data_IF_072831561081
#
_entry.id   IF_072831561081
#
_cell.length_a   1.000
_cell.length_b   1.000
_cell.length_c   1.000
_cell.angle_alpha   90.00
_cell.angle_beta   90.00
_cell.angle_gamma   90.00
#
_symmetry.space_group_name_H-M   'P 1'
#
loop_
_entity.id
_entity.type
_entity.pdbx_description
1 polymer ?
#
# COMPACT_ATOMS: atom_id res chain seq x y z
N UNK A 1 21.78 -26.93 -2.58
CA UNK A 1 22.20 -25.92 -1.56
C UNK A 1 21.56 -25.48 -0.79
N UNK A 2 22.87 -25.94 0.47
CA UNK A 2 21.77 -25.26 1.84
C UNK A 2 21.99 -24.25 2.04
N UNK A 3 20.96 -23.14 2.32
CA UNK A 3 20.78 -21.95 2.51
C UNK A 3 20.46 -21.43 3.86
N UNK A 4 20.19 -22.42 4.78
CA UNK A 4 20.44 -21.69 6.59
C UNK A 4 21.05 -21.09 6.97
N UNK A 5 22.31 -20.63 6.48
CA UNK A 5 23.20 -19.63 7.29
C UNK A 5 22.56 -18.17 7.39
N UNK A 6 21.84 -18.39 6.09
CA UNK A 6 20.90 -16.83 5.64
C UNK A 6 19.97 -16.56 6.42
N UNK A 7 19.31 -17.80 7.51
CA UNK A 7 18.17 -18.00 8.87
C UNK A 7 18.65 -16.96 9.81
N UNK A 8 20.10 -16.28 10.09
CA UNK A 8 20.52 -15.46 10.69
C UNK A 8 20.08 -13.86 10.59
N UNK A 9 19.84 -13.82 8.91
CA UNK A 9 20.27 -12.02 8.55
C UNK A 9 18.61 -11.56 8.36
N UNK A 10 19.10 -10.29 9.49
CA UNK A 10 17.39 -9.79 9.62
C UNK A 10 17.46 -8.53 9.11
N UNK A 11 18.58 -8.12 8.13
CA UNK A 11 18.84 -6.55 8.16
C UNK A 11 19.64 -6.97 6.05
N UNK A 12 18.95 -5.44 5.15
CA UNK A 12 19.83 -6.06 4.29
C UNK A 12 19.82 -4.15 3.95
N UNK A 13 20.92 -3.63 3.76
CA UNK A 13 21.00 -2.48 2.74
C UNK A 13 21.56 -2.51 1.68
N UNK A 14 20.92 -2.70 0.36
CA UNK A 14 21.35 -3.13 -0.85
C UNK A 14 20.25 -3.02 -1.16
N UNK A 15 20.73 -4.05 -2.47
CA UNK A 15 19.55 -4.74 -3.56
C UNK A 15 19.71 -6.43 -2.99
N UNK A 16 18.12 -7.05 -2.94
CA UNK A 16 17.74 -8.24 -2.86
C UNK A 16 17.88 -8.76 -4.81
N UNK A 17 18.23 -9.53 -5.31
CA UNK A 17 18.56 -10.17 -6.14
C UNK A 17 18.41 -11.52 -6.61
N UNK A 18 17.36 -12.42 -7.23
CA UNK A 18 16.92 -13.73 -7.24
C UNK A 18 16.45 -14.50 -8.80
N UNK A 19 17.30 -14.63 -8.97
CA UNK A 19 17.04 -15.13 -10.69
C UNK A 19 17.86 -16.54 -10.84
N UNK A 20 17.39 -17.15 -11.80
CA UNK A 20 17.68 -18.42 -12.60
C UNK A 20 17.88 -19.25 -11.75
N UNK A 21 17.33 -19.99 -10.54
CA UNK A 21 17.34 -20.88 -10.04
C UNK A 21 16.35 -22.05 -9.41
N UNK A 22 16.70 -22.80 -8.46
CA UNK A 22 15.92 -24.12 -8.50
C UNK A 22 14.96 -23.97 -7.56
N UNK A 23 15.45 -23.16 -6.36
CA UNK A 23 14.55 -22.68 -4.92
C UNK A 23 13.08 -22.84 -5.06
N UNK A 24 12.38 -23.03 -4.50
CA UNK A 24 10.53 -23.61 -4.43
C UNK A 24 10.53 -22.69 -3.84
N UNK A 25 11.11 -21.58 -2.52
CA UNK A 25 10.83 -20.67 -1.69
C UNK A 25 12.13 -20.18 -1.38
N UNK A 26 11.77 -18.58 -0.34
CA UNK A 26 12.87 -17.74 -0.28
C UNK A 26 13.03 -17.72 1.70
N UNK A 27 12.13 -18.70 1.87
CA UNK A 27 12.13 -19.19 3.47
C UNK A 27 13.87 -19.41 3.82
N UNK A 28 14.55 -19.38 3.69
CA UNK A 28 16.07 -18.92 4.18
C UNK A 28 16.34 -17.60 4.84
N UNK A 29 15.56 -16.30 4.09
CA UNK A 29 15.23 -14.96 4.44
C UNK A 29 14.05 -14.99 5.41
N UNK A 30 13.45 -16.13 6.12
CA UNK A 30 12.39 -15.87 6.78
C UNK A 30 12.39 -14.92 8.07
N UNK A 31 13.72 -14.39 8.47
CA UNK A 31 13.80 -13.58 9.65
C UNK A 31 14.71 -12.01 9.13
N UNK A 32 14.26 -11.83 7.86
CA UNK A 32 14.65 -10.35 7.05
C UNK A 32 13.26 -9.25 7.59
N UNK A 33 14.08 -8.45 8.50
CA UNK A 33 12.92 -7.80 9.22
C UNK A 33 12.62 -6.31 8.12
N UNK A 34 14.23 -5.78 7.94
CA UNK A 34 14.09 -4.75 7.53
C UNK A 34 15.49 -4.31 6.06
N UNK A 35 14.55 -4.09 4.88
CA UNK A 35 15.10 -3.73 3.34
C UNK A 35 15.37 -2.58 3.36
N UNK A 36 16.50 -2.28 3.09
CA UNK A 36 16.74 -0.95 2.89
C UNK A 36 17.28 -0.57 1.49
N UNK A 37 17.13 0.46 0.52
CA UNK A 37 18.13 0.84 -0.33
C UNK A 37 19.64 1.89 0.10
N UNK A 38 20.67 1.44 -0.73
CA UNK A 38 21.76 2.14 -0.55
C UNK A 38 21.92 3.11 -1.74
N UNK A 39 22.85 4.42 -1.33
CA UNK A 39 23.02 5.54 -2.17
C UNK A 39 22.87 5.54 -3.54
N UNK A 40 23.99 4.73 -3.58
CA UNK A 40 24.54 4.62 -5.34
C UNK A 40 23.72 3.39 -6.73
N UNK A 41 22.59 2.61 -5.81
CA UNK A 41 22.11 1.85 -6.49
C UNK A 41 20.96 2.74 -7.37
N UNK A 42 20.99 2.95 -8.51
CA UNK A 42 20.01 3.51 -9.87
C UNK A 42 18.94 3.14 -10.44
N UNK A 43 19.72 1.70 -10.52
CA UNK A 43 18.19 0.65 -10.75
C UNK A 43 18.33 -0.76 -10.40
N UNK A 44 16.83 -1.14 -10.10
CA UNK A 44 16.03 -2.33 -9.37
C UNK A 44 16.17 -2.89 -7.78
N UNK A 45 15.73 -1.97 -7.12
CA UNK A 45 15.76 -3.07 -5.69
C UNK A 45 14.38 -4.01 -5.38
N UNK A 46 15.02 -5.09 -4.77
CA UNK A 46 14.21 -6.43 -4.57
C UNK A 46 13.91 -6.97 -5.93
N UNK A 47 14.28 -7.60 -7.18
CA UNK A 47 14.00 -8.31 -7.92
C UNK A 47 14.13 -9.50 -8.23
N UNK A 48 13.22 -10.12 -8.54
CA UNK A 48 12.99 -11.58 -8.48
C UNK A 48 12.21 -12.21 -9.34
N UNK A 49 13.13 -13.03 -10.54
CA UNK A 49 12.57 -13.02 -11.73
C UNK A 49 13.27 -14.47 -12.35
N UNK A 50 12.46 -15.31 -13.58
CA UNK A 50 13.31 -16.38 -14.25
C UNK A 50 13.71 -18.01 -13.31
N UNK A 51 12.30 -17.77 -11.61
CA UNK A 51 12.93 -18.65 -10.80
C UNK A 51 11.76 -19.89 -11.43
N UNK A 52 11.79 -21.02 -12.24
CA UNK A 52 10.89 -21.68 -12.53
C UNK A 52 10.02 -22.29 -11.73
N UNK A 53 10.78 -22.94 -10.70
CA UNK A 53 10.36 -23.39 -9.37
C UNK A 53 9.67 -22.76 -8.11
N UNK A 54 10.05 -21.61 -7.87
CA UNK A 54 9.76 -20.44 -7.12
C UNK A 54 8.40 -20.27 -6.75
N UNK A 55 7.62 -20.63 -5.84
CA UNK A 55 6.05 -20.50 -5.67
C UNK A 55 5.98 -19.79 -4.37
N UNK A 56 6.71 -19.25 -3.36
CA UNK A 56 6.56 -18.55 -2.03
C UNK A 56 7.47 -17.24 -1.68
N UNK A 57 7.31 -16.58 -1.09
CA UNK A 57 8.42 -15.24 -0.57
C UNK A 57 9.11 -15.89 1.02
N UNK A 58 7.82 -16.30 1.48
CA UNK A 58 8.12 -16.67 2.88
C UNK A 58 9.01 -15.50 4.07
N UNK A 59 8.33 -14.24 3.79
CA UNK A 59 8.76 -12.91 4.07
C UNK A 59 8.21 -12.10 5.06
N UNK A 60 7.82 -13.40 5.98
CA UNK A 60 6.56 -12.60 6.84
C UNK A 60 7.03 -11.56 8.07
N UNK A 61 8.02 -11.62 8.17
CA UNK A 61 8.98 -11.12 9.33
C UNK A 61 9.15 -9.26 8.94
N UNK A 62 9.21 -9.29 7.69
CA UNK A 62 9.20 -7.99 7.03
C UNK A 62 8.37 -6.84 7.70
N UNK A 63 9.27 -5.55 8.42
CA UNK A 63 8.40 -4.67 8.84
C UNK A 63 8.34 -3.48 8.04
N UNK A 64 9.78 -3.18 7.62
CA UNK A 64 10.08 -2.19 6.67
C UNK A 64 11.20 -2.56 5.70
N UNK A 65 10.20 -1.60 4.46
CA UNK A 65 11.06 -1.58 2.97
C UNK A 65 11.31 -0.40 3.01
N UNK A 66 12.28 0.30 2.73
CA UNK A 66 12.40 1.58 2.85
C UNK A 66 13.52 2.39 2.35
N UNK A 67 13.40 3.27 1.31
CA UNK A 67 14.32 3.85 0.70
C UNK A 67 14.69 4.98 1.76
N UNK A 68 16.12 5.68 1.90
CA UNK A 68 16.44 7.24 2.73
C UNK A 68 16.33 8.19 1.46
N UNK A 69 16.11 7.83 0.76
CA UNK A 69 16.02 9.37 -0.20
C UNK A 69 14.92 8.81 -1.58
N UNK A 70 14.16 8.10 -1.76
CA UNK A 70 13.26 7.60 -2.43
C UNK A 70 12.32 6.23 -2.29
N UNK A 71 11.19 6.24 -3.33
CA UNK A 71 10.44 5.04 -2.72
C UNK A 71 11.67 3.58 -3.02
N UNK A 72 10.96 2.66 -2.15
CA UNK A 72 11.27 1.07 -2.36
C UNK A 72 11.05 0.25 -3.61
N UNK A 73 11.41 0.01 -4.36
CA UNK A 73 10.97 -1.07 -5.49
C UNK A 73 10.75 -1.83 -5.40
N UNK A 74 9.65 -2.84 -5.99
CA UNK A 74 10.09 -4.39 -6.29
C UNK A 74 9.44 -4.61 -7.86
N UNK A 75 10.14 -5.82 -8.19
CA UNK A 75 9.88 -6.56 -9.37
C UNK A 75 9.44 -7.75 -9.32
N UNK A 76 8.67 -8.75 -9.74
CA UNK A 76 8.33 -9.97 -9.82
C UNK A 76 7.92 -10.88 -10.53
N UNK A 77 8.03 -11.48 -11.97
CA UNK A 77 7.78 -12.11 -12.70
C UNK A 77 9.15 -13.14 -13.28
N UNK A 78 8.00 -13.69 -13.94
CA UNK A 78 8.38 -14.96 -14.72
C UNK A 78 9.11 -16.08 -13.94
N UNK A 79 8.91 -16.22 -12.40
CA UNK A 79 8.69 -17.25 -11.93
C UNK A 79 7.72 -18.42 -12.30
N UNK A 80 7.67 -19.47 -11.07
CA UNK A 80 6.38 -20.56 -11.44
C UNK A 80 5.03 -19.89 -11.21
N UNK A 81 4.43 -20.29 -12.09
CA UNK A 81 2.79 -20.18 -12.48
C UNK A 81 1.52 -20.09 -11.45
N UNK A 82 1.95 -20.44 -10.26
CA UNK A 82 1.59 -20.36 -8.80
C UNK A 82 2.15 -20.09 -7.85
N UNK A 83 3.39 -19.11 -8.06
CA UNK A 83 4.01 -18.12 -7.38
C UNK A 83 2.55 -17.13 -6.56
N UNK A 84 2.64 -16.68 -5.38
CA UNK A 84 1.66 -16.36 -4.59
C UNK A 84 2.40 -15.62 -3.82
N UNK A 85 1.63 -14.72 -3.42
CA UNK A 85 1.56 -13.55 -2.01
C UNK A 85 0.78 -13.95 -1.23
N UNK A 86 1.50 -14.29 0.40
CA UNK A 86 0.02 -14.05 1.47
C UNK A 86 -0.57 -13.04 1.70
N UNK A 87 -1.59 -12.71 1.96
CA UNK A 87 -2.20 -11.26 2.62
C UNK A 87 -1.22 -10.66 3.58
N UNK A 88 -0.48 -11.08 4.39
CA UNK A 88 0.73 -10.22 5.15
C UNK A 88 2.08 -9.98 4.18
N UNK A 89 2.41 -10.62 3.21
CA UNK A 89 3.46 -10.35 2.19
C UNK A 89 3.06 -9.00 1.66
N UNK A 90 1.60 -9.33 0.84
CA UNK A 90 0.80 -8.02 0.25
C UNK A 90 0.46 -6.99 1.10
N UNK A 91 0.69 -6.96 2.59
CA UNK A 91 -0.19 -5.93 3.41
C UNK A 91 1.20 -4.95 3.69
N UNK A 92 2.63 -6.13 3.90
CA UNK A 92 3.84 -5.43 4.01
C UNK A 92 4.22 -4.70 2.96
N UNK A 93 3.52 -4.78 1.47
CA UNK A 93 4.17 -3.85 0.03
C UNK A 93 3.18 -2.78 0.06
N UNK A 94 2.00 -3.05 0.50
CA UNK A 94 1.31 -1.78 0.55
C UNK A 94 1.21 -0.65 1.59
N UNK A 95 1.88 -1.50 2.94
CA UNK A 95 1.96 -0.25 3.72
C UNK A 95 3.34 0.28 4.13
N UNK A 96 4.34 -0.27 3.24
CA UNK A 96 5.92 0.31 3.12
C UNK A 96 5.58 1.21 1.56
N UNK A 97 4.75 1.07 1.37
CA UNK A 97 4.24 2.42 -0.05
C UNK A 97 5.14 1.61 -1.04
N UNK A 98 5.47 0.49 -1.28
CA UNK A 98 6.58 0.20 -2.30
C UNK A 98 5.87 0.50 -3.80
N UNK A 99 6.92 0.90 -4.67
CA UNK A 99 6.75 1.21 -6.13
C UNK A 99 7.02 -0.08 -6.85
N UNK A 100 6.09 -1.24 -8.18
CA UNK A 100 6.23 -2.01 -8.35
C UNK A 100 6.18 -1.70 -9.86
N UNK A 101 7.02 -2.05 -10.27
CA UNK A 101 7.48 -2.36 -11.35
C UNK A 101 6.24 -3.39 -12.73
N UNK A 102 7.42 -4.52 -12.10
CA UNK A 102 6.27 -5.80 -12.80
C UNK A 102 5.58 -6.43 -11.60
N UNK A 103 4.44 -7.46 -11.57
CA UNK A 103 4.03 -8.34 -10.26
C UNK A 103 3.13 -9.29 -10.60
N UNK A 104 4.07 -10.70 -11.08
CA UNK A 104 3.32 -12.01 -11.32
C UNK A 104 3.39 -12.70 -10.11
N UNK A 105 1.73 -12.04 -9.18
CA UNK A 105 1.67 -13.49 -8.31
C UNK A 105 0.39 -13.51 -8.37
N UNK A 106 -0.04 -14.81 -7.66
CA UNK A 106 -1.60 -14.80 -7.47
C UNK A 106 -1.78 -14.59 -5.81
N UNK A 107 -2.50 -14.35 -4.84
CA UNK A 107 -2.66 -14.54 -3.62
C UNK A 107 -3.07 -15.93 -3.11
N UNK A 108 -2.17 -15.93 -2.06
CA UNK A 108 -2.55 -17.15 -1.50
C UNK A 108 -3.41 -17.83 -0.57
N UNK A 109 -4.06 -18.95 -1.01
CA UNK A 109 -5.33 -19.70 -0.79
C UNK A 109 -5.13 -19.66 1.45
N UNK A 110 -4.26 -19.56 1.83
CA UNK A 110 -4.14 -19.46 3.35
C UNK A 110 -4.53 -18.65 3.90
N UNK A 111 -5.62 -18.55 5.01
CA UNK A 111 -6.53 -17.54 5.26
C UNK A 111 -6.12 -17.58 7.15
N UNK A 112 -4.61 -18.06 7.07
CA UNK A 112 -4.14 -18.26 8.14
C UNK A 112 -3.30 -17.08 8.54
N UNK A 113 -3.38 -16.18 9.73
CA UNK A 113 -2.14 -15.16 9.69
C UNK A 113 -1.45 -15.45 11.18
N UNK A 114 0.23 -15.35 11.12
CA UNK A 114 0.55 -15.58 12.49
C UNK A 114 0.53 -14.57 13.79
N UNK A 115 0.15 -13.32 12.78
CA UNK A 115 -0.10 -12.30 14.16
C UNK A 115 -1.67 -12.55 14.42
N UNK A 116 -2.27 -13.46 14.32
CA UNK A 116 -3.61 -13.72 14.99
C UNK A 116 -4.62 -12.49 14.31
N UNK A 117 -4.15 -11.83 13.49
CA UNK A 117 -5.44 -11.12 12.58
C UNK A 117 -6.50 -12.26 11.60
N UNK A 118 -7.83 -12.20 11.64
CA UNK A 118 -8.56 -12.97 10.60
C UNK A 118 -8.44 -12.54 9.15
N UNK A 119 -8.49 -13.43 8.36
CA UNK A 119 -8.61 -13.50 7.27
C UNK A 119 -9.94 -13.81 6.91
N UNK A 120 -10.72 -13.19 5.89
CA UNK A 120 -11.83 -13.86 5.41
C UNK A 120 -12.23 -13.75 3.79
N UNK A 121 -12.62 -14.79 3.13
CA UNK A 121 -13.17 -14.67 1.66
C UNK A 121 -14.67 -13.75 2.14
N UNK A 122 -14.61 -12.72 1.29
CA UNK A 122 -16.13 -12.35 1.02
C UNK A 122 -16.83 -12.57 -0.06
N UNK A 123 -17.69 -12.87 0.35
CA UNK A 123 -19.33 -13.30 -0.01
C UNK A 123 -20.20 -12.23 -0.95
N UNK A 124 -20.60 -11.59 0.65
CA UNK A 124 -21.70 -10.87 0.66
C UNK A 124 -21.47 -10.23 2.48
N UNK A 125 -21.85 -9.06 2.31
CA UNK A 125 -21.89 -8.28 3.51
C UNK A 125 -23.30 -9.14 4.75
N UNK A 126 -23.88 -9.57 3.72
CA UNK A 126 -24.93 -10.41 5.18
C UNK A 126 -24.41 -11.45 5.79
N UNK A 127 -23.74 -12.13 5.19
CA UNK A 127 -22.63 -13.45 5.94
C UNK A 127 -21.38 -12.74 6.51
N UNK A 128 -20.78 -12.10 6.12
CA UNK A 128 -19.93 -11.26 6.94
C UNK A 128 -19.89 -12.03 8.26
N UNK A 129 -18.32 -11.99 8.73
CA UNK A 129 -18.11 -12.20 10.63
C UNK A 129 -17.55 -11.36 10.11
N UNK A 130 -17.71 -11.12 12.19
CA UNK A 130 -17.72 -9.67 12.11
C UNK A 130 -16.19 -9.80 12.93
N UNK A 131 -15.98 -10.70 13.33
CA UNK A 131 -14.53 -10.87 13.45
C UNK A 131 -13.49 -11.03 12.24
N UNK A 132 -13.98 -10.73 10.86
CA UNK A 132 -12.88 -10.69 9.94
C UNK A 132 -11.99 -8.88 9.88
N UNK A 133 -10.74 -9.21 10.05
CA UNK A 133 -10.06 -7.40 9.65
C UNK A 133 -10.02 -8.05 8.79
N UNK A 134 -9.22 -8.64 7.99
CA UNK A 134 -8.84 -8.83 6.39
C UNK A 134 -9.98 -9.18 5.67
N UNK A 135 -9.92 -8.69 4.63
CA UNK A 135 -10.96 -9.36 3.60
C UNK A 135 -10.39 -9.14 2.14
N UNK A 136 -10.48 -10.73 1.67
CA UNK A 136 -10.05 -10.98 0.15
C UNK A 136 -11.55 -11.35 -1.06
N UNK A 137 -11.59 -10.23 -1.65
CA UNK A 137 -12.11 -10.30 -2.78
C UNK A 137 -12.99 -8.54 -2.88
N UNK A 138 -14.17 -8.25 -3.82
CA UNK A 138 -14.32 -7.30 -4.31
C UNK A 138 -15.82 -6.75 -3.51
N UNK A 139 -15.79 -5.27 -2.88
CA UNK A 139 -16.65 -5.20 -1.96
C UNK A 139 -18.00 -4.36 -3.21
N UNK A 140 -18.77 -4.70 -2.27
CA UNK A 140 -19.95 -3.52 -3.27
C UNK A 140 -21.23 -3.47 -2.16
N UNK A 141 -21.28 -2.54 -2.22
CA UNK A 141 -22.26 -1.56 -1.09
C UNK A 141 -23.51 -0.60 -1.81
N UNK A 142 -24.35 -1.16 -1.63
CA UNK A 142 -25.30 -0.38 -2.63
C UNK A 142 -26.80 -0.44 -1.75
N UNK A 143 -27.94 0.37 -2.52
CA UNK A 143 -29.51 0.45 -1.71
C UNK A 143 -29.62 -0.89 -1.15
N UNK A 144 -29.60 -2.40 -1.99
CA UNK A 144 -30.20 -3.67 -1.38
C UNK A 144 -29.59 -4.11 -0.29
N UNK A 145 -27.93 -3.42 0.19
CA UNK A 145 -27.02 -4.10 1.06
C UNK A 145 -26.84 -2.94 2.50
N UNK A 146 -27.07 -1.87 1.97
CA UNK A 146 -26.43 -0.61 2.88
C UNK A 146 -26.73 -0.38 4.39
N UNK A 147 -28.06 -2.31 4.87
CA UNK A 147 -28.48 -1.69 6.11
C UNK A 147 -27.20 -3.12 6.61
N UNK A 148 -26.22 -3.56 5.84
CA UNK A 148 -25.36 -4.69 6.57
C UNK A 148 -24.13 -3.80 6.40
N UNK A 149 -23.69 -2.76 5.81
CA UNK A 149 -22.83 -1.84 5.87
C UNK A 149 -21.39 -1.92 7.34
N UNK A 150 -22.68 -1.69 8.28
CA UNK A 150 -22.15 -1.88 9.36
C UNK A 150 -21.21 -2.84 9.79
N UNK A 151 -20.82 -4.18 9.46
CA UNK A 151 -20.51 -5.34 9.68
C UNK A 151 -19.08 -5.20 9.08
N UNK A 152 -18.24 -4.38 7.88
CA UNK A 152 -17.31 -3.95 7.42
C UNK A 152 -16.50 -3.18 8.54
N UNK A 153 -17.10 -2.49 9.60
CA UNK A 153 -16.28 -1.99 10.34
C UNK A 153 -15.11 -2.30 11.65
N UNK A 154 -14.78 -3.88 11.82
CA UNK A 154 -13.89 -4.33 12.25
C UNK A 154 -12.88 -5.00 10.94
N UNK A 155 -13.16 -4.66 9.73
CA UNK A 155 -11.94 -4.29 8.79
C UNK A 155 -11.15 -3.45 8.58
N UNK A 156 -9.83 -4.02 8.68
CA UNK A 156 -8.65 -3.03 8.65
C UNK A 156 -7.96 -3.03 7.32
N UNK A 157 -8.04 -4.46 6.15
CA UNK A 157 -7.52 -4.45 5.25
C UNK A 157 -8.33 -5.21 4.19
N UNK A 158 -8.18 -4.34 2.68
CA UNK A 158 -8.90 -5.43 1.55
C UNK A 158 -8.21 -5.92 0.63
N UNK A 159 -8.20 -6.90 0.30
CA UNK A 159 -7.13 -7.72 -0.67
C UNK A 159 -8.31 -7.62 -2.07
N UNK A 160 -8.18 -6.96 -3.27
CA UNK A 160 -9.08 -6.82 -4.23
C UNK A 160 -9.92 -5.06 -3.78
N UNK A 161 -11.52 -4.65 -4.02
CA UNK A 161 -11.85 -3.44 -4.24
C UNK A 161 -12.73 -2.70 -3.05
N UNK A 162 -12.86 -1.57 -3.22
CA UNK A 162 -14.36 -1.51 -2.41
C UNK A 162 -14.94 0.00 -3.30
N UNK A 163 -16.34 -0.41 -3.64
CA UNK A 163 -17.22 0.55 -4.01
C UNK A 163 -18.60 0.48 -3.56
N UNK A 164 -18.88 1.69 -3.46
CA UNK A 164 -19.62 2.17 -2.53
C UNK A 164 -20.68 3.30 -3.55
N UNK A 165 -21.86 2.77 -3.72
CA UNK A 165 -22.18 3.07 -5.09
C UNK A 165 -24.16 2.81 -5.03
N UNK A 166 -25.01 3.91 -4.92
CA UNK A 166 -26.31 3.62 -5.29
C UNK A 166 -26.73 3.32 -3.87
N UNK A 167 -26.34 4.13 -2.71
CA UNK A 167 -26.93 3.97 -1.56
C UNK A 167 -28.07 5.14 -1.37
N UNK A 168 -28.84 4.84 -0.50
CA UNK A 168 -30.37 5.56 -0.49
C UNK A 168 -30.12 6.42 0.77
N UNK A 169 -29.34 5.69 1.79
CA UNK A 169 -29.58 6.00 3.11
C UNK A 169 -28.23 6.35 3.55
N UNK A 170 -27.55 5.61 3.57
CA UNK A 170 -25.65 6.30 3.95
C UNK A 170 -25.70 7.78 3.76
N UNK A 171 -24.88 8.53 4.96
CA UNK A 171 -24.96 9.30 5.17
C UNK A 171 -23.66 10.02 5.27
N UNK A 172 -22.86 9.11 5.51
CA UNK A 172 -21.08 8.55 5.60
C UNK A 172 -20.41 7.50 5.40
N UNK A 173 -19.06 7.41 5.60
CA UNK A 173 -18.39 6.45 5.45
C UNK A 173 -17.69 5.59 6.83
N UNK A 174 -18.82 5.76 7.74
CA UNK A 174 -18.15 5.73 9.38
C UNK A 174 -17.82 4.20 8.98
N UNK A 175 -18.62 3.10 8.56
CA UNK A 175 -18.28 1.56 8.47
C UNK A 175 -17.46 1.22 7.84
N UNK A 176 -16.64 2.09 7.35
CA UNK A 176 -15.19 1.88 7.21
C UNK A 176 -14.03 2.69 8.15
N UNK A 177 -14.49 2.98 9.10
CA UNK A 177 -13.30 3.75 10.17
C UNK A 177 -11.98 3.02 10.27
N UNK A 178 -12.57 1.91 10.52
CA UNK A 178 -11.37 1.29 10.65
C UNK A 178 -10.20 1.18 9.43
N UNK A 179 -10.46 1.18 8.04
CA UNK A 179 -9.55 0.52 7.06
C UNK A 179 -8.58 1.63 7.30
N UNK A 180 -7.17 1.07 6.83
CA UNK A 180 -6.31 1.31 6.65
C UNK A 180 -5.42 1.03 5.06
N UNK A 181 -5.61 0.10 4.56
CA UNK A 181 -5.24 -0.03 3.30
C UNK A 181 -6.30 -1.42 2.48
N UNK A 182 -6.02 -0.71 0.96
CA UNK A 182 -6.67 -1.63 -0.07
C UNK A 182 -6.04 -1.80 -1.44
N UNK A 183 -5.46 -3.26 -0.94
CA UNK A 183 -4.51 -3.71 -2.22
C UNK A 183 -5.62 -4.50 -3.07
N UNK A 184 -4.51 -4.45 -4.32
CA UNK A 184 -5.00 -5.69 -5.60
C UNK A 184 -3.43 -5.78 -5.85
N UNK A 185 -3.78 -7.29 -6.47
CA UNK A 185 -2.85 -7.76 -7.65
C UNK A 185 -2.81 -7.74 -9.01
N UNK A 186 -4.16 -7.29 -9.70
CA UNK A 186 -4.64 -6.80 -10.76
C UNK A 186 -4.48 -5.36 -10.58
N UNK A 187 -3.59 -5.04 -12.17
CA UNK A 187 -3.27 -3.59 -12.75
C UNK A 187 -4.08 -3.42 -13.72
N UNK A 188 -5.61 -3.59 -13.65
CA UNK A 188 -6.52 -3.46 -14.87
C UNK A 188 -6.64 -2.36 -14.90
N UNK A 189 -6.60 -1.02 -13.89
CA UNK A 189 -6.31 0.36 -14.20
C UNK A 189 -7.74 1.11 -13.75
N UNK A 190 -8.64 0.08 -12.72
CA UNK A 190 -9.80 0.46 -11.89
C UNK A 190 -9.13 1.06 -10.78
N UNK A 191 -10.05 2.40 -10.12
CA UNK A 191 -9.90 2.98 -8.85
C UNK A 191 -9.89 1.60 -8.27
N UNK A 192 -9.23 1.43 -6.92
CA UNK A 192 -9.59 0.18 -6.11
C UNK A 192 -10.78 0.92 -4.69
N UNK A 193 -10.73 2.25 -4.96
CA UNK A 193 -11.76 2.85 -3.90
C UNK A 193 -13.12 3.78 -5.05
N UNK A 194 -14.01 3.74 -5.15
CA UNK A 194 -14.97 4.50 -5.97
C UNK A 194 -16.19 4.41 -4.87
N UNK A 195 -16.70 5.82 -4.57
CA UNK A 195 -18.00 6.19 -4.05
C UNK A 195 -18.77 7.12 -4.97
N UNK A 196 -20.09 6.25 -5.64
CA UNK A 196 -20.57 6.93 -7.13
C UNK A 196 -21.93 6.59 -6.56
N UNK A 197 -22.41 7.72 -7.11
CA UNK A 197 -24.23 8.05 -7.11
C UNK A 197 -24.85 7.61 -5.81
N UNK A 198 -24.55 7.90 -4.86
CA UNK A 198 -25.43 7.53 -3.54
C UNK A 198 -26.05 9.26 -3.58
N UNK A 199 -27.15 9.07 -2.88
CA UNK A 199 -28.31 9.98 -2.79
C UNK A 199 -28.29 11.11 -1.89
N UNK A 200 -28.00 10.11 -0.43
CA UNK A 200 -28.10 10.62 1.11
C UNK A 200 -26.19 10.88 1.34
N UNK A 201 -25.34 10.67 0.86
CA UNK A 201 -23.77 10.60 1.26
C UNK A 201 -23.44 12.11 1.32
N UNK A 202 -23.42 12.66 2.59
CA UNK A 202 -22.84 13.82 2.88
C UNK A 202 -21.06 13.69 3.05
N UNK A 203 -20.46 13.23 3.76
CA UNK A 203 -19.37 13.11 4.02
C UNK A 203 -18.20 11.56 3.40
N UNK A 204 -17.10 11.88 2.97
CA UNK A 204 -16.30 10.82 2.92
C UNK A 204 -14.52 11.02 3.81
N UNK A 205 -14.83 10.06 4.51
CA UNK A 205 -13.49 10.19 5.52
C UNK A 205 -12.96 8.46 5.88
N UNK A 206 -11.98 8.60 5.69
CA UNK A 206 -11.38 6.83 5.97
C UNK A 206 -9.79 7.40 7.06
N UNK A 207 -10.61 7.19 8.32
CA UNK A 207 -9.83 7.93 9.56
C UNK A 207 -8.52 7.26 9.26
N UNK A 208 -8.34 5.37 9.60
CA UNK A 208 -7.20 5.14 9.67
C UNK A 208 -6.15 4.73 8.35
N UNK A 209 -6.80 5.29 7.19
CA UNK A 209 -6.02 4.65 5.88
C UNK A 209 -5.08 6.32 5.72
N UNK A 210 -3.81 5.38 6.16
CA UNK A 210 -2.68 6.29 6.05
C UNK A 210 -1.39 6.22 4.78
N UNK A 211 -2.43 5.08 4.07
CA UNK A 211 -1.37 4.51 2.51
C UNK A 211 -2.13 4.68 1.31
N UNK A 212 -1.39 4.82 -0.13
CA UNK A 212 -2.01 4.93 -0.55
C UNK A 212 -2.76 3.72 -1.12
N UNK A 213 -3.89 3.64 -1.94
CA UNK A 213 -4.36 2.08 -2.88
C UNK A 213 -2.98 1.31 -3.25
N UNK A 214 -2.70 0.08 -2.49
CA UNK A 214 -1.68 -0.51 -3.69
C UNK A 214 -2.33 -1.26 -4.64
N UNK A 215 -1.68 -1.77 -6.00
CA UNK A 215 -0.50 -0.95 -6.20
C UNK A 215 -0.23 0.22 -6.77
N UNK A 216 1.02 0.55 -6.82
CA UNK A 216 1.35 2.02 -7.22
C UNK A 216 1.20 2.23 -8.68
N UNK A 217 0.07 1.89 -9.40
CA UNK A 217 -0.49 2.62 -10.43
C UNK A 217 -1.53 3.58 -11.18
N UNK A 218 -2.07 3.77 -11.97
CA UNK A 218 -2.83 4.70 -12.39
C UNK A 218 -4.36 4.71 -11.48
N UNK A 219 -4.54 3.08 -10.61
CA UNK A 219 -5.35 2.98 -9.57
C UNK A 219 -5.17 3.91 -8.48
N UNK A 220 -4.28 4.62 -8.15
CA UNK A 220 -4.23 5.38 -6.81
C UNK A 220 -5.72 6.50 -6.79
N UNK A 221 -6.29 7.01 -7.76
CA UNK A 221 -6.92 7.95 -7.60
C UNK A 221 -8.20 7.20 -7.11
N UNK A 222 -8.91 7.69 -5.45
CA UNK A 222 -9.83 7.51 -5.20
C UNK A 222 -11.31 8.15 -6.02
N UNK A 223 -12.13 7.46 -6.50
CA UNK A 223 -13.10 7.74 -7.49
C UNK A 223 -14.18 8.15 -6.49
N UNK A 224 -14.54 9.82 -6.50
CA UNK A 224 -15.76 9.91 -6.13
C UNK A 224 -17.11 10.80 -7.14
N UNK A 225 -17.43 10.40 -7.04
CA UNK A 225 -18.80 10.80 -8.79
C UNK A 225 -19.99 10.68 -8.79
N UNK A 226 -20.88 11.94 -8.95
CA UNK A 226 -21.94 11.90 -8.97
C UNK A 226 -23.18 11.52 -8.09
N UNK A 227 -22.98 11.17 -6.62
CA UNK A 227 -23.42 11.81 -5.19
C UNK A 227 -24.45 12.82 -5.71
N UNK A 228 -25.61 12.59 -4.99
CA UNK A 228 -26.28 13.77 -5.03
C UNK A 228 -26.46 14.90 -3.84
N UNK A 229 -25.29 14.61 -3.01
CA UNK A 229 -25.31 15.49 -1.99
C UNK A 229 -23.49 16.56 -2.40
N UNK A 230 -23.32 17.74 -1.91
CA UNK A 230 -22.13 18.28 -1.93
C UNK A 230 -20.93 17.03 -0.91
N UNK A 231 -20.09 16.29 -1.58
CA UNK A 231 -19.20 16.20 -0.61
C UNK A 231 -18.00 17.60 -0.10
N UNK A 232 -17.31 17.54 -1.09
CA UNK A 232 -16.33 18.56 -0.88
C UNK A 232 -17.30 19.52 -1.55
N UNK A 233 -17.00 21.20 -0.49
CA UNK A 233 -17.20 22.16 -0.56
C UNK A 233 -16.34 23.15 -1.71
N UNK A 234 -15.15 22.80 -0.55
CA UNK A 234 -13.72 23.36 -0.94
C UNK A 234 -12.41 22.81 -1.65
N UNK A 235 -11.73 23.38 -2.40
CA UNK A 235 -10.18 22.88 -2.48
C UNK A 235 -9.78 22.27 -1.04
N UNK A 236 -9.73 23.03 -0.25
CA UNK A 236 -9.03 22.53 0.95
C UNK A 236 -9.42 21.18 1.77
N UNK A 237 -11.04 20.53 1.85
CA UNK A 237 -11.15 19.77 2.30
C UNK A 237 -10.97 18.35 1.30
N UNK A 238 -11.18 18.21 -0.08
CA UNK A 238 -10.78 17.72 -1.12
C UNK A 238 -8.99 17.36 -0.92
N UNK A 239 -7.80 18.44 -0.53
CA UNK A 239 -6.53 18.57 0.07
C UNK A 239 -6.21 17.48 1.05
N UNK A 240 -7.22 17.98 2.10
CA UNK A 240 -7.14 17.49 3.43
C UNK A 240 -7.64 15.72 3.43
N UNK A 241 -8.42 15.56 2.71
CA UNK A 241 -9.04 14.04 2.43
C UNK A 241 -7.67 13.63 1.64
N UNK A 242 -7.03 14.04 0.36
CA UNK A 242 -5.38 13.12 -0.16
C UNK A 242 -4.74 13.28 0.34
N UNK A 243 -4.45 14.18 1.35
CA UNK A 243 -2.82 14.67 2.31
C UNK A 243 -3.26 13.12 3.41
N UNK A 244 -4.58 13.04 3.69
CA UNK A 244 -4.67 12.13 4.67
C UNK A 244 -4.51 10.37 4.17
N UNK A 245 -5.04 10.12 2.90
CA UNK A 245 -4.90 8.74 2.45
C UNK A 245 -3.33 8.69 1.38
N UNK A 246 -2.75 9.50 1.58
CA UNK A 246 -2.01 9.63 0.24
C UNK A 246 -2.29 9.51 -0.47
N UNK A 247 -3.57 9.74 -1.18
CA UNK A 247 -4.06 9.65 -2.57
C UNK A 247 -4.34 10.46 -3.37
N UNK A 248 -4.24 10.43 -4.89
CA UNK A 248 -5.30 11.09 -5.62
C UNK A 248 -6.52 10.64 -5.48
N UNK A 249 -6.95 12.11 -5.91
CA UNK A 249 -8.43 12.41 -5.45
C UNK A 249 -9.20 12.59 -6.85
N UNK A 250 -9.88 12.20 -7.58
CA UNK A 250 -11.02 12.14 -8.79
C UNK A 250 -12.27 12.65 -8.56
N UNK A 251 -12.99 13.84 -8.09
CA UNK A 251 -14.16 14.24 -7.71
C UNK A 251 -14.60 14.88 -8.55
N UNK A 252 -15.85 14.75 -8.99
CA UNK A 252 -16.94 15.03 -10.18
C UNK A 252 -16.05 14.78 -11.68
N UNK A 253 -15.37 14.08 -11.95
CA UNK A 253 -14.37 13.97 -13.49
C UNK A 253 -13.13 14.81 -13.08
N UNK A 254 -12.87 15.82 -12.29
CA UNK A 254 -11.84 16.29 -12.25
C UNK A 254 -11.08 16.37 -10.54
N UNK A 255 -9.82 17.07 -10.69
CA UNK A 255 -8.96 16.89 -9.78
C UNK A 255 -9.53 17.88 -8.43
N UNK A 256 -8.89 17.99 -7.19
CA UNK A 256 -9.58 18.73 -6.09
C UNK A 256 -9.10 19.98 -6.81
N UNK A 257 -8.00 20.22 -6.98
CA UNK A 257 -7.23 21.78 -7.71
C UNK A 257 -8.12 22.29 -8.57
N UNK A 258 -9.32 21.90 -8.90
CA UNK A 258 -10.86 22.72 -9.27
C UNK A 258 -11.72 23.36 -8.70
N UNK A 259 -11.69 22.76 -7.56
CA UNK A 259 -12.72 23.23 -6.35
C UNK A 259 -12.06 24.73 -5.76
N UNK A 260 -13.33 25.65 -5.23
CA UNK A 260 -13.32 27.16 -5.11
C UNK A 260 -12.35 26.97 -3.79
N UNK A 261 -11.82 28.18 -3.71
CA UNK A 261 -11.18 28.50 -2.39
C UNK A 261 -12.22 29.14 -1.42
N UNK A 262 -11.82 28.64 -0.26
CA UNK A 262 -12.32 28.75 0.83
C UNK A 262 -12.70 30.53 1.06
N UNK A 263 -14.19 31.37 1.06
CA UNK A 263 -14.46 32.62 1.23
C UNK A 263 -13.55 33.28 2.64
N UNK A 264 -12.74 34.12 2.82
CA UNK A 264 -12.45 34.58 3.99
C UNK A 264 -11.25 34.12 4.75
N UNK A 265 -10.25 33.19 4.64
CA UNK A 265 -8.89 33.02 5.08
C UNK A 265 -7.87 34.18 3.96
N UNK A 266 -7.39 35.27 3.88
CA UNK A 266 -6.64 35.92 3.25
C UNK A 266 -5.61 35.03 3.20
N UNK A 267 -4.44 34.81 2.44
CA UNK A 267 -3.20 34.44 2.04
C UNK A 267 -2.24 35.18 3.05
N UNK A 268 -1.76 34.15 4.17
CA UNK A 268 -0.81 35.02 5.15
C UNK A 268 0.10 35.84 3.90
N UNK A 269 0.13 36.90 4.04
CA UNK A 269 1.35 37.50 2.85
C UNK A 269 2.67 37.11 3.54
N UNK A 270 3.75 36.63 2.87
CA UNK A 270 5.09 35.96 2.56
C UNK A 270 5.58 37.66 3.25
N UNK A 271 5.86 38.20 4.42
CA UNK A 271 6.72 39.03 4.35
C UNK A 271 7.90 38.78 5.22
N UNK A 272 9.10 38.93 4.63
CA UNK A 272 10.27 39.06 5.34
C UNK A 272 10.55 38.45 6.18
N UNK A 273 11.51 36.77 6.07
CA UNK A 273 12.61 36.64 7.06
C UNK A 273 13.61 36.57 5.68
N UNK A 274 14.54 37.67 5.74
CA UNK A 274 15.49 38.23 4.99
C UNK A 274 16.67 36.99 5.48
N UNK A 275 17.31 36.32 4.10
CA UNK A 275 18.20 35.51 4.34
C UNK A 275 19.52 36.28 5.12
N UNK A 276 19.99 35.38 6.03
CA UNK A 276 21.33 35.79 5.93
C UNK A 276 22.09 34.67 7.39
N UNK A 277 22.80 33.55 6.92
CA UNK A 277 24.23 33.24 7.41
C UNK A 277 24.63 32.09 7.08
N UNK A 278 25.70 31.95 6.21
CA UNK A 278 26.38 31.24 6.37
C UNK A 278 27.06 30.60 7.21
N UNK A 279 27.60 29.76 7.85
CA UNK A 279 28.90 29.44 8.95
C UNK A 279 28.86 27.96 8.72
N UNK A 280 29.48 27.19 7.80
CA UNK A 280 30.34 26.22 7.86
C UNK A 280 31.15 25.98 9.40
N UNK A 281 30.81 24.66 9.98
CA UNK A 281 31.88 23.69 10.80
C UNK A 281 32.30 22.89 9.93
N UNK A 282 33.76 23.34 9.71
CA UNK A 282 35.01 22.49 9.70
C UNK A 282 35.26 21.70 11.15
N UNK A 283 34.99 20.20 10.82
CA UNK A 283 35.19 19.49 12.68
C UNK A 283 34.75 18.13 12.15
N UNK A 284 36.61 17.97 11.59
CA UNK A 284 36.97 16.46 12.21
C UNK A 284 36.22 14.76 11.80
N UNK A 285 36.54 14.39 11.46
CA UNK A 285 36.89 12.68 11.16
C UNK A 285 37.64 12.35 12.17
N UNK A 286 36.69 11.48 13.23
CA UNK A 286 36.88 10.99 14.49
C UNK A 286 36.46 9.63 13.89
N UNK A 287 37.18 8.70 13.78
CA UNK A 287 36.94 7.46 13.16
C UNK A 287 36.01 6.51 14.26
N UNK A 288 34.56 6.32 13.68
CA UNK A 288 34.00 4.88 13.61
C UNK A 288 33.93 4.23 12.63
N UNK A 289 34.74 3.07 12.02
CA UNK A 289 34.93 2.15 11.25
C UNK A 289 33.39 1.75 11.28
N UNK A 290 32.69 2.38 11.05
CA UNK A 290 31.26 1.71 9.65
C UNK A 290 31.12 1.10 8.80
N UNK A 291 32.09 -0.55 8.70
CA UNK A 291 31.86 -1.22 7.58
C UNK A 291 30.86 -1.57 6.90
N UNK A 292 30.24 -0.43 5.83
CA UNK A 292 29.82 -0.49 4.82
C UNK A 292 29.98 -1.72 3.56
N UNK A 293 29.39 -2.64 4.17
CA UNK A 293 29.49 -3.98 3.34
C UNK A 293 27.53 -3.88 2.53
N UNK A 294 27.90 -3.02 1.88
CA UNK A 294 26.64 -3.01 0.31
C UNK A 294 26.85 -4.59 0.19
N UNK A 295 25.57 -5.41 0.61
CA UNK A 295 25.54 -6.58 0.43
C UNK A 295 25.29 -6.59 -1.07
N UNK A 296 25.32 -7.33 -2.08
CA UNK A 296 24.70 -7.49 -3.10
C UNK A 296 24.60 -9.14 -3.40
N UNK A 297 23.44 -9.74 -2.44
CA UNK A 297 22.71 -11.17 -2.13
C UNK A 297 22.81 -11.31 -4.02
N UNK A 298 23.78 -12.01 -5.09
CA UNK A 298 23.25 -12.42 -6.05
C UNK A 298 23.57 -13.67 -5.63
N UNK A 299 22.17 -14.54 -6.12
CA UNK A 299 22.23 -16.42 -6.21
C UNK A 299 22.08 -16.57 -7.66
N UNK A 300 23.15 -16.66 -8.25
CA UNK A 300 23.12 -17.54 -9.72
C UNK A 300 24.05 -18.81 -9.18
N UNK A 301 23.63 -19.21 -9.66
CA UNK A 301 23.41 -21.25 -9.60
C UNK A 301 23.43 -21.64 -10.97
N UNK A 302 24.85 -21.79 -11.99
CA UNK A 302 24.30 -22.91 -13.03
C UNK A 302 23.89 -24.45 -12.36
#
# INVERSE_FOLDING_TARGET
MDLSGLLSLKKVEGNIEIFENQVSNLSFLSNLENVSKDYLSIYNVTHIHDNPNLKRLGWESIKKMVSKFDIHTVSIHDNHPEFCLTTRELQTFAENDVYVYNLEAKLCADLERKDGEKTCNFVDLLSLDLNCQHLIGEIKVNNKNEDYAWKLENVTNIYGSIVVEYTEKLIDLNFLRNLRAVANLHFDGSPLIQIKFNRMLQTVTLPKMKVPPFPKSKSWVIEINGNSMEIFKYLKDCLLFQRQTKSSVKYNGKSCKKLPVAPGKQPVKDTDYEDEYEVEPSGNLSDSVSLMISLLIILIVF
#
